data_IF_523548200338
#
_entry.id   IF_523548200338
#
_cell.length_a   1.000
_cell.length_b   1.000
_cell.length_c   1.000
_cell.angle_alpha   90.00
_cell.angle_beta   90.00
_cell.angle_gamma   90.00
#
_symmetry.space_group_name_H-M   'P 1'
#
loop_
_entity.id
_entity.type
_entity.pdbx_description
1 polymer ?
#
# COMPACT_ATOMS: atom_id res chain seq x y z
N UNK A 1 -11.89 -10.20 13.25
CA UNK A 1 -11.18 -10.44 12.36
C UNK A 1 -10.23 -9.93 11.68
N UNK A 2 -9.59 -10.09 11.88
CA UNK A 2 -8.30 -9.23 10.91
C UNK A 2 -8.38 -8.78 9.89
N UNK A 3 -8.20 -7.86 9.46
CA UNK A 3 -7.68 -7.38 8.06
C UNK A 3 -7.00 -8.20 7.52
N UNK A 4 -5.63 -8.67 8.43
CA UNK A 4 -5.12 -10.00 7.73
C UNK A 4 -5.62 -10.36 7.09
N UNK A 5 -7.14 -11.12 7.24
CA UNK A 5 -7.85 -12.26 6.95
C UNK A 5 -8.32 -11.45 5.48
N UNK A 6 -8.82 -10.60 5.48
CA UNK A 6 -9.52 -9.89 4.38
C UNK A 6 -8.63 -9.59 3.51
N UNK A 7 -7.42 -9.32 3.84
CA UNK A 7 -6.49 -9.07 2.03
C UNK A 7 -6.14 -10.67 2.32
N UNK A 8 -6.26 -11.64 2.65
CA UNK A 8 -6.00 -12.74 2.19
C UNK A 8 -6.93 -13.17 1.67
N UNK A 9 -8.44 -12.91 1.84
CA UNK A 9 -9.20 -13.37 1.01
C UNK A 9 -9.32 -12.72 -0.22
N UNK A 10 -8.41 -11.52 -0.05
CA UNK A 10 -8.77 -10.06 -1.18
C UNK A 10 -7.57 -11.27 -2.10
N UNK A 11 -6.78 -11.48 -2.01
CA UNK A 11 -5.79 -11.73 -2.81
C UNK A 11 -5.83 -13.24 -3.21
N UNK A 12 -6.35 -14.28 -2.58
CA UNK A 12 -6.34 -15.29 -2.45
C UNK A 12 -7.78 -15.66 -3.51
N UNK A 13 -8.45 -15.27 -3.10
CA UNK A 13 -9.51 -14.87 -4.17
C UNK A 13 -9.46 -14.53 -6.04
N UNK A 14 -8.33 -13.60 -5.67
CA UNK A 14 -8.12 -13.03 -6.97
C UNK A 14 -7.62 -13.84 -7.60
N UNK A 15 -6.59 -13.95 -6.98
CA UNK A 15 -5.39 -14.67 -7.54
C UNK A 15 -5.46 -15.46 -8.07
N UNK A 16 -6.26 -16.64 -8.18
CA UNK A 16 -6.76 -17.64 -8.67
C UNK A 16 -6.46 -17.29 -10.43
N UNK A 17 -7.49 -16.10 -10.51
CA UNK A 17 -7.79 -15.67 -11.25
C UNK A 17 -6.27 -15.07 -12.15
N UNK A 18 -5.37 -14.52 -11.39
CA UNK A 18 -4.49 -14.03 -12.35
C UNK A 18 -3.61 -15.41 -12.62
N UNK A 19 -3.66 -15.98 -12.42
CA UNK A 19 -2.71 -16.63 -12.46
C UNK A 19 -1.72 -16.37 -13.16
N UNK A 20 -0.82 -16.19 -13.52
CA UNK A 20 0.12 -15.93 -14.23
C UNK A 20 0.88 -14.45 -14.25
N UNK A 21 -0.71 -13.54 -13.69
CA UNK A 21 0.26 -12.57 -13.51
C UNK A 21 0.82 -12.43 -12.46
N UNK A 22 1.74 -12.12 -12.23
CA UNK A 22 2.56 -12.23 -10.74
C UNK A 22 2.64 -10.59 -10.40
N UNK A 23 1.99 -10.75 -9.38
CA UNK A 23 2.39 -8.86 -8.92
C UNK A 23 3.42 -9.14 -8.66
N UNK A 24 3.77 -7.84 -9.01
CA UNK A 24 5.07 -7.31 -8.93
C UNK A 24 5.39 -6.93 -7.56
N UNK A 25 5.24 -6.20 -7.10
CA UNK A 25 6.12 -5.58 -5.67
C UNK A 25 5.10 -5.25 -4.70
N UNK A 26 3.94 -5.74 -4.76
CA UNK A 26 3.15 -5.24 -3.60
C UNK A 26 2.89 -5.60 -2.14
N UNK A 27 4.04 -6.54 -1.93
CA UNK A 27 4.53 -7.09 -0.62
C UNK A 27 4.57 -5.70 0.74
N UNK A 28 4.40 -5.86 1.62
CA UNK A 28 4.15 -4.93 2.44
C UNK A 28 5.83 -5.02 3.07
N UNK A 29 6.50 -3.73 3.00
CA UNK A 29 7.61 -3.58 3.17
C UNK A 29 7.75 -3.08 4.98
N UNK A 30 8.44 -3.20 5.54
CA UNK A 30 8.62 -2.63 7.18
C UNK A 30 9.86 -1.60 7.16
N UNK A 31 9.18 -0.61 7.61
CA UNK A 31 9.88 0.48 7.18
C UNK A 31 10.10 1.52 8.57
N UNK A 32 11.38 1.53 9.59
CA UNK A 32 10.68 2.48 10.95
C UNK A 32 10.11 2.40 11.46
N UNK A 33 9.57 1.22 11.94
CA UNK A 33 8.28 0.75 12.73
C UNK A 33 7.00 0.55 11.90
N UNK A 34 6.79 1.09 10.96
CA UNK A 34 5.77 1.23 10.15
C UNK A 34 5.79 -0.21 8.94
N UNK A 35 4.58 -0.35 8.35
CA UNK A 35 4.64 -1.17 7.22
C UNK A 35 3.38 -0.38 6.62
N UNK A 36 4.58 -1.02 5.27
CA UNK A 36 3.84 -0.04 3.85
C UNK A 36 3.79 -0.90 2.93
N UNK A 37 2.54 -1.02 2.45
CA UNK A 37 2.01 -1.61 1.36
C UNK A 37 1.92 -1.01 -0.01
N UNK A 38 2.99 -0.82 -0.63
CA UNK A 38 2.07 -0.39 -2.02
C UNK A 38 0.66 -0.67 -2.40
N UNK A 39 -0.06 0.26 -3.40
CA UNK A 39 -1.22 -0.33 -3.70
C UNK A 39 -1.59 0.27 -4.80
N UNK A 40 -0.77 0.79 -6.00
CA UNK A 40 -0.74 1.20 -7.21
C UNK A 40 -2.85 0.16 -7.49
N UNK A 41 -3.48 1.17 -8.29
CA UNK A 41 -4.24 0.55 -9.37
C UNK A 41 -4.84 1.37 -10.67
N UNK A 42 -5.63 0.77 -11.32
CA UNK A 42 -5.40 0.89 -13.02
C UNK A 42 -5.96 2.29 -13.31
N UNK A 43 -5.75 3.50 -13.47
CA UNK A 43 -5.95 4.44 -14.14
C UNK A 43 -6.55 4.96 -15.65
N UNK A 44 -7.17 5.72 -15.68
CA UNK A 44 -7.43 6.02 -17.16
C UNK A 44 -5.40 6.52 -18.00
N UNK A 45 -4.60 6.98 -17.52
CA UNK A 45 -3.50 6.81 -17.87
C UNK A 45 -2.42 5.85 -17.33
N UNK A 46 -2.94 4.96 -17.06
CA UNK A 46 -1.82 3.99 -16.73
C UNK A 46 -1.98 3.85 -15.15
N UNK A 47 -0.97 3.50 -14.24
CA UNK A 47 -1.01 2.75 -12.84
C UNK A 47 -1.14 4.34 -12.14
N UNK A 48 -2.21 4.31 -10.91
CA UNK A 48 -2.68 5.46 -10.06
C UNK A 48 -0.80 5.47 -8.90
N UNK A 49 -0.72 6.35 -8.48
CA UNK A 49 0.12 6.25 -7.18
C UNK A 49 -0.43 5.53 -6.07
N UNK A 50 -0.28 4.93 -5.18
CA UNK A 50 -1.36 4.87 -4.02
C UNK A 50 -0.06 3.37 -3.12
N UNK A 51 -0.72 4.02 -1.83
CA UNK A 51 -0.48 2.54 -1.00
C UNK A 51 -1.12 2.75 0.41
N UNK A 52 -0.73 1.89 1.50
CA UNK A 52 -1.25 1.83 3.23
C UNK A 52 -0.27 1.89 3.45
N UNK A 53 -0.04 2.46 4.74
CA UNK A 53 0.71 2.58 5.87
C UNK A 53 0.10 2.15 7.27
N UNK A 54 0.48 1.65 7.81
CA UNK A 54 0.16 0.78 9.07
C UNK A 54 1.05 0.66 10.12
N UNK A 55 0.93 0.89 11.68
CA UNK A 55 1.51 0.93 12.45
C UNK A 55 0.77 0.51 13.78
N UNK A 56 1.55 -0.53 14.10
CA UNK A 56 1.01 -0.97 15.71
C UNK A 56 0.75 -0.16 16.50
N UNK A 57 -0.10 -0.22 17.29
CA UNK A 57 -0.43 0.87 18.63
C UNK A 57 -0.71 0.10 19.72
N UNK A 58 -0.30 0.42 20.55
CA UNK A 58 -1.03 -0.48 22.43
C UNK A 58 -2.05 -1.08 21.85
N UNK A 59 -3.12 0.64 21.61
CA UNK A 59 -4.39 -0.02 21.53
C UNK A 59 -4.73 -0.70 20.03
N UNK A 60 -3.95 -0.82 19.46
CA UNK A 60 -3.84 -1.46 18.00
C UNK A 60 -4.02 -1.09 16.63
N UNK A 61 -4.15 -1.34 15.73
CA UNK A 61 -3.33 -1.24 14.51
C UNK A 61 -3.90 -0.09 13.74
N UNK A 62 -3.57 0.76 13.32
CA UNK A 62 -4.04 1.82 12.99
C UNK A 62 -3.09 2.11 11.12
N UNK A 63 -4.25 2.39 10.35
CA UNK A 63 -4.04 2.39 9.03
C UNK A 63 -3.93 3.68 8.20
N UNK A 64 -3.34 4.43 7.49
CA UNK A 64 -3.49 5.45 6.60
C UNK A 64 -3.12 4.94 4.98
N UNK A 65 -3.89 5.63 3.96
CA UNK A 65 -4.42 5.02 2.83
C UNK A 65 -3.94 6.61 2.25
N UNK A 66 -2.74 6.29 1.06
CA UNK A 66 -2.49 7.77 0.44
C UNK A 66 -2.69 7.12 -1.12
N UNK A 67 -2.76 8.27 -1.58
CA UNK A 67 -3.18 7.73 -3.16
C UNK A 67 -2.77 9.59 -3.77
N UNK A 68 -1.65 9.79 -4.32
CA UNK A 68 -0.87 10.63 -5.06
C UNK A 68 -0.95 10.99 -6.45
N UNK A 69 -1.36 12.20 -7.04
CA UNK A 69 -1.25 12.28 -8.34
C UNK A 69 -0.66 11.66 -9.75
N UNK A 70 0.47 11.22 -9.55
CA UNK A 70 1.54 10.65 -10.13
C UNK A 70 0.54 9.53 -11.05
N UNK A 71 1.12 9.32 -12.51
CA UNK A 71 0.53 7.46 -13.00
C UNK A 71 1.66 7.35 -13.79
N UNK A 72 1.85 6.20 -13.29
CA UNK A 72 2.51 5.14 -14.65
C UNK A 72 2.27 4.37 -15.21
N UNK A 73 3.12 4.28 -16.02
CA UNK A 73 2.83 3.19 -17.31
C UNK A 73 2.83 1.44 -17.26
N UNK A 74 3.54 1.45 -15.92
CA UNK A 74 3.42 -0.04 -15.17
C UNK A 74 3.07 -0.11 -14.13
N UNK A 75 2.65 -1.57 -13.95
CA UNK A 75 2.36 -1.45 -12.37
C UNK A 75 3.48 -1.59 -11.62
N UNK A 76 4.63 -2.11 -12.01
CA UNK A 76 6.18 -2.32 -11.26
C UNK A 76 6.64 -1.24 -11.07
N UNK A 77 6.29 -0.02 -12.09
CA UNK A 77 6.65 1.48 -11.26
C UNK A 77 6.19 1.83 -10.80
N UNK A 78 4.71 1.85 -10.85
CA UNK A 78 3.63 2.60 -9.59
C UNK A 78 3.91 2.28 -8.41
N UNK A 79 4.20 0.73 -8.35
CA UNK A 79 4.14 0.09 -6.95
C UNK A 79 5.85 0.57 -6.32
N UNK A 80 7.03 0.88 -7.12
CA UNK A 80 8.11 0.98 -6.33
C UNK A 80 7.72 2.68 -5.85
N UNK A 81 7.04 3.50 -6.76
CA UNK A 81 7.23 4.55 -6.92
C UNK A 81 6.17 4.98 -5.40
N UNK A 82 5.30 4.29 -5.23
CA UNK A 82 4.06 4.04 -4.48
C UNK A 82 4.93 4.10 -3.07
N UNK A 83 6.06 2.49 -3.39
CA UNK A 83 6.82 2.65 -2.05
C UNK A 83 7.41 3.53 -1.65
N UNK A 84 8.13 4.16 -2.49
CA UNK A 84 9.46 5.41 -2.04
C UNK A 84 8.66 6.60 -1.27
N UNK A 85 7.45 6.64 -1.66
CA UNK A 85 6.64 8.11 -1.30
C UNK A 85 5.88 7.86 -0.03
N UNK A 86 5.40 6.59 0.12
CA UNK A 86 5.12 5.71 1.53
C UNK A 86 6.24 6.11 2.60
N UNK A 87 7.06 5.85 2.17
CA UNK A 87 8.59 5.56 2.89
C UNK A 87 8.68 7.79 2.97
N UNK A 88 8.44 8.19 1.93
CA UNK A 88 8.47 9.95 2.18
C UNK A 88 8.05 10.04 3.24
N UNK A 89 6.46 9.92 3.24
CA UNK A 89 5.32 10.30 4.38
C UNK A 89 5.73 9.76 5.59
N UNK A 90 6.32 8.65 5.95
CA UNK A 90 6.71 8.30 7.20
C UNK A 90 7.91 9.23 7.63
N UNK A 91 8.91 9.19 6.72
CA UNK A 91 9.71 10.12 7.03
C UNK A 91 9.51 11.92 7.50
N UNK A 92 8.39 12.23 6.92
CA UNK A 92 7.52 13.53 7.12
C UNK A 92 6.89 13.69 8.14
N UNK A 93 6.14 12.96 8.50
CA UNK A 93 4.73 13.20 9.08
C UNK A 93 4.88 12.07 10.11
N UNK A 94 5.37 10.85 10.03
CA UNK A 94 5.27 9.96 11.11
C UNK A 94 3.91 9.74 12.16
N UNK A 95 4.02 9.32 12.98
CA UNK A 95 2.81 8.83 13.11
C UNK A 95 1.50 9.99 13.05
N UNK A 96 1.84 11.26 13.06
CA UNK A 96 0.74 12.51 12.56
C UNK A 96 -0.19 11.84 11.61
N UNK A 97 0.24 10.94 10.52
CA UNK A 97 -0.27 10.26 9.57
C UNK A 97 -1.72 9.74 10.10
N UNK A 98 -1.41 9.15 11.63
CA UNK A 98 -2.73 8.23 12.18
C UNK A 98 -3.67 9.73 12.92
N UNK A 99 -3.93 10.43 13.11
CA UNK A 99 -4.51 11.58 13.71
C UNK A 99 -5.50 11.90 13.06
N UNK A 100 -6.55 11.79 13.30
CA UNK A 100 -7.99 12.15 12.81
C UNK A 100 -8.01 13.46 12.86
N UNK A 101 -8.58 14.21 12.38
CA UNK A 101 -8.90 15.49 12.29
C UNK A 101 -10.35 16.05 12.51
#
# INVERSE_FOLDING_TARGET
>A
MSLKGFFSRLMGGGAGADEGAEPPRLETVDYNGYRIRPAPYKAASGYQTAGVIEKDFPDGVKTHEFVRAETHPSLDGAAEFSLAKGKQIVDQSGDRIFVKR
#
